data_IF_856724155724
#
_entry.id   IF_856724155724
#
_cell.length_a   1.000
_cell.length_b   1.000
_cell.length_c   1.000
_cell.angle_alpha   90.00
_cell.angle_beta   90.00
_cell.angle_gamma   90.00
#
_symmetry.space_group_name_H-M   'P 1'
#
loop_
_entity.id
_entity.type
_entity.pdbx_description
1 polymer ?
#
# COMPACT_ATOMS: atom_id res chain seq x y z
N UNK A 1 -11.82 4.99 -35.30
CA UNK A 1 -12.30 3.89 -34.70
C UNK A 1 -10.58 3.09 -33.81
N UNK A 2 -10.79 2.89 -32.47
CA UNK A 2 -9.41 2.51 -32.07
C UNK A 2 -9.97 1.66 -30.92
N UNK A 3 -10.63 1.17 -31.25
CA UNK A 3 -11.65 0.19 -30.45
C UNK A 3 -10.46 -1.26 -29.67
N UNK A 4 -9.47 -1.66 -30.83
CA UNK A 4 -8.94 -2.11 -30.40
C UNK A 4 -7.59 -1.91 -28.87
N UNK A 5 -7.00 -0.62 -29.15
CA UNK A 5 -6.03 -0.38 -28.47
C UNK A 5 -6.65 -0.21 -27.06
N UNK A 6 -7.77 0.31 -26.69
CA UNK A 6 -8.32 0.86 -25.43
C UNK A 6 -8.86 -0.38 -24.49
N UNK A 7 -9.35 -1.67 -25.49
CA UNK A 7 -9.34 -2.39 -25.21
C UNK A 7 -8.40 -3.63 -24.26
N UNK A 8 -7.36 -3.75 -24.75
CA UNK A 8 -5.71 -4.33 -24.76
C UNK A 8 -5.24 -3.40 -23.74
N UNK A 9 -5.25 -1.98 -23.76
CA UNK A 9 -4.79 -0.97 -21.90
C UNK A 9 -5.53 -1.21 -20.75
N UNK A 10 -7.16 -1.62 -20.96
CA UNK A 10 -7.70 -1.59 -20.43
C UNK A 10 -7.86 -3.15 -19.37
N UNK A 11 -7.55 -4.02 -19.89
CA UNK A 11 -6.89 -5.40 -19.89
C UNK A 11 -5.41 -5.53 -18.68
N UNK A 12 -4.55 -4.63 -19.84
CA UNK A 12 -3.54 -4.62 -18.90
C UNK A 12 -3.51 -4.10 -17.70
N UNK A 13 -4.51 -3.13 -17.59
CA UNK A 13 -4.62 -2.15 -16.73
C UNK A 13 -5.20 -2.85 -14.92
N UNK A 14 -5.86 -3.79 -15.66
CA UNK A 14 -6.66 -4.86 -14.53
C UNK A 14 -5.77 -5.84 -14.45
N UNK A 15 -5.16 -6.21 -15.10
CA UNK A 15 -3.61 -7.58 -14.83
C UNK A 15 -2.67 -6.59 -13.62
N UNK A 16 -2.11 -5.57 -14.18
CA UNK A 16 -1.49 -4.67 -12.94
C UNK A 16 -2.09 -4.72 -11.56
N UNK A 17 -3.40 -3.95 -11.59
CA UNK A 17 -3.97 -3.67 -10.55
C UNK A 17 -3.38 -5.33 -9.79
N UNK A 18 -4.43 -6.09 -10.46
CA UNK A 18 -4.35 -7.54 -9.89
C UNK A 18 -2.71 -8.07 -9.20
N UNK A 19 -1.89 -7.88 -10.49
CA UNK A 19 -0.25 -8.38 -9.69
C UNK A 19 0.17 -7.55 -8.34
N UNK A 20 -0.39 -6.31 -8.27
CA UNK A 20 -0.11 -4.67 -6.98
C UNK A 20 -0.62 -5.40 -6.06
N UNK A 21 -2.60 -5.81 -5.92
CA UNK A 21 -2.68 -6.59 -4.98
C UNK A 21 -2.17 -8.08 -4.60
N UNK A 22 -1.79 -8.92 -5.25
CA UNK A 22 -1.08 -10.07 -5.07
C UNK A 22 0.33 -9.62 -4.43
N UNK A 23 1.24 -8.97 -4.82
CA UNK A 23 2.21 -8.17 -4.13
C UNK A 23 2.12 -8.21 -2.74
N UNK A 24 1.19 -7.20 -2.34
CA UNK A 24 0.80 -6.72 -1.42
C UNK A 24 0.62 -7.79 0.16
N UNK A 25 -0.41 -8.81 -0.43
CA UNK A 25 -0.81 -10.28 0.35
C UNK A 25 0.65 -11.05 0.49
N UNK A 26 1.37 -11.22 -0.64
CA UNK A 26 2.48 -11.84 -0.62
C UNK A 26 3.46 -11.47 0.35
N UNK A 27 3.67 -10.13 0.55
CA UNK A 27 4.03 -9.16 1.41
C UNK A 27 3.69 -9.92 2.99
N UNK A 28 2.39 -9.34 2.84
CA UNK A 28 1.72 -9.54 4.50
C UNK A 28 1.77 -10.92 4.84
N UNK A 29 1.55 -12.33 3.82
CA UNK A 29 1.98 -13.48 4.10
C UNK A 29 3.18 -13.97 4.73
N UNK A 30 4.52 -13.57 4.17
CA UNK A 30 5.85 -12.95 4.31
C UNK A 30 5.81 -12.65 5.95
N UNK A 31 5.35 -11.16 5.68
CA UNK A 31 5.80 -10.55 7.34
C UNK A 31 5.20 -11.68 8.38
N UNK A 32 3.88 -12.03 8.21
CA UNK A 32 3.34 -13.12 8.76
C UNK A 32 4.43 -14.28 9.45
N UNK A 33 4.69 -15.15 8.36
CA UNK A 33 5.80 -16.50 8.57
C UNK A 33 6.72 -15.65 9.01
N UNK A 34 7.14 -14.57 8.93
CA UNK A 34 9.03 -14.16 9.43
C UNK A 34 8.87 -13.37 10.86
N UNK A 35 7.45 -13.16 11.19
CA UNK A 35 7.62 -12.74 12.83
C UNK A 35 7.67 -14.15 13.52
N UNK A 36 8.10 -13.70 14.58
CA UNK A 36 8.37 -14.93 15.71
C UNK A 36 8.83 -14.15 17.05
N UNK A 37 8.55 -14.52 18.53
CA UNK A 37 8.49 -13.77 19.34
C UNK A 37 9.65 -13.91 19.87
N UNK A 38 10.74 -14.35 19.41
CA UNK A 38 12.67 -14.43 19.32
C UNK A 38 13.26 -14.14 18.29
N UNK A 39 12.81 -13.56 17.13
CA UNK A 39 13.80 -13.50 15.91
C UNK A 39 13.95 -12.35 15.14
N UNK A 40 15.62 -11.30 15.11
CA UNK A 40 15.49 -10.86 14.51
C UNK A 40 15.32 -11.39 12.89
N UNK A 41 14.40 -11.76 12.52
CA UNK A 41 13.98 -12.27 11.38
C UNK A 41 13.39 -10.91 10.55
N UNK A 42 14.06 -10.52 9.59
CA UNK A 42 13.74 -9.12 8.77
C UNK A 42 12.32 -8.89 8.62
N UNK A 43 12.24 -7.94 9.31
CA UNK A 43 11.40 -6.63 9.56
C UNK A 43 11.25 -5.91 8.59
N UNK A 44 11.83 -5.85 7.35
CA UNK A 44 12.24 -4.95 6.20
C UNK A 44 10.96 -5.10 5.82
N UNK A 45 9.82 -5.72 5.63
CA UNK A 45 8.54 -5.15 4.74
C UNK A 45 8.11 -4.51 6.22
N UNK A 46 8.10 -3.57 7.14
CA UNK A 46 7.28 -2.87 8.31
C UNK A 46 8.35 -2.39 8.62
N UNK A 47 9.31 -1.82 8.15
CA UNK A 47 10.45 -1.15 9.22
C UNK A 47 10.52 -0.08 8.80
N UNK A 48 9.94 0.17 7.21
CA UNK A 48 9.34 2.13 7.32
C UNK A 48 8.19 2.91 8.35
N UNK A 49 7.56 1.59 9.41
CA UNK A 49 7.04 1.82 10.24
C UNK A 49 7.57 2.44 11.22
N UNK A 50 8.68 1.11 11.43
CA UNK A 50 9.78 1.79 12.85
C UNK A 50 11.00 2.84 12.56
N UNK A 51 10.92 3.20 11.74
CA UNK A 51 12.09 3.91 11.55
C UNK A 51 11.31 5.15 11.14
N UNK A 52 11.83 6.48 12.08
CA UNK A 52 10.81 7.95 12.57
C UNK A 52 10.77 8.47 11.36
N UNK A 53 11.95 9.07 10.56
CA UNK A 53 11.52 9.82 9.51
C UNK A 53 11.02 8.80 8.13
N UNK A 54 10.98 7.49 7.77
CA UNK A 54 10.26 7.04 7.04
C UNK A 54 8.67 6.59 7.64
N UNK A 55 8.60 6.98 8.81
CA UNK A 55 7.17 6.72 9.49
C UNK A 55 6.30 8.56 9.40
N UNK A 56 6.92 9.04 9.32
CA UNK A 56 6.84 10.48 9.57
C UNK A 56 6.07 11.24 7.85
N UNK A 57 7.14 10.43 6.91
CA UNK A 57 6.70 10.47 5.62
C UNK A 57 5.41 9.61 5.24
N UNK A 58 5.02 8.86 5.73
CA UNK A 58 4.02 7.62 5.26
C UNK A 58 2.91 8.45 5.89
N UNK A 59 3.03 8.83 7.12
CA UNK A 59 1.76 9.34 7.94
C UNK A 59 1.68 10.68 7.23
N UNK A 60 2.42 11.55 6.38
CA UNK A 60 2.23 12.43 5.54
C UNK A 60 1.63 12.05 4.30
N UNK A 61 2.06 10.69 3.34
CA UNK A 61 1.04 10.64 2.45
C UNK A 61 0.07 9.86 2.58
N UNK A 62 -0.12 9.02 4.03
CA UNK A 62 -1.26 8.52 4.47
C UNK A 62 -2.31 9.83 4.54
N UNK A 63 -2.46 10.83 5.08
CA UNK A 63 -3.16 11.70 5.18
C UNK A 63 -3.30 12.90 4.33
N UNK A 64 -2.22 12.86 3.33
CA UNK A 64 -2.42 13.65 1.97
C UNK A 64 -3.92 13.03 1.11
N UNK A 65 -2.72 11.77 0.68
CA UNK A 65 -3.82 10.68 -0.12
C UNK A 65 -5.14 10.69 0.46
N UNK A 66 -5.19 10.22 2.08
CA UNK A 66 -6.56 10.09 2.63
C UNK A 66 -7.70 11.31 2.10
N UNK A 67 -7.35 12.71 2.39
CA UNK A 67 -8.10 13.55 2.00
C UNK A 67 -8.00 14.18 0.37
N UNK A 68 -7.30 13.61 -0.57
CA UNK A 68 -7.29 14.25 -1.84
C UNK A 68 -8.06 13.05 -2.51
N UNK A 69 -8.38 11.26 -1.68
CA UNK A 69 -9.38 10.71 -2.24
C UNK A 69 -10.81 11.09 -1.70
N UNK A 70 -10.69 11.69 -0.51
CA UNK A 70 -11.97 12.05 0.43
C UNK A 70 -12.34 13.17 -0.95
N UNK A 71 -12.07 14.28 -0.82
CA UNK A 71 -12.07 15.27 -1.95
C UNK A 71 -12.61 14.83 -3.06
N UNK A 72 -12.57 13.72 -4.05
CA UNK A 72 -12.71 13.06 -4.95
C UNK A 72 -14.46 12.56 -4.92
N UNK A 73 -14.91 12.18 -3.90
CA UNK A 73 -16.13 12.07 -3.58
C UNK A 73 -16.89 13.23 -4.14
N UNK A 74 -16.32 14.05 -3.81
CA UNK A 74 -17.68 15.72 -3.23
C UNK A 74 -17.57 16.07 -4.61
N UNK A 75 -15.88 16.09 -5.45
CA UNK A 75 -15.60 16.84 -6.35
C UNK A 75 -15.00 15.62 -7.47
N UNK A 76 -15.57 15.28 -8.30
CA UNK A 76 -15.30 14.05 -8.86
C UNK A 76 -14.17 14.73 -10.13
N UNK A 77 -14.73 15.96 -10.74
CA UNK A 77 -13.64 16.65 -11.71
C UNK A 77 -12.19 16.01 -11.23
N UNK A 78 -11.69 16.33 -9.89
CA UNK A 78 -10.40 15.94 -9.96
C UNK A 78 -9.83 14.38 -9.66
N UNK A 79 -10.34 13.64 -10.41
CA UNK A 79 -10.21 12.64 -11.16
C UNK A 79 -9.32 12.20 -12.07
N UNK A 80 -9.99 13.35 -12.89
CA UNK A 80 -8.46 13.46 -13.81
C UNK A 80 -7.15 13.62 -14.23
N UNK A 81 -7.31 14.06 -12.50
CA UNK A 81 -5.74 14.97 -12.70
C UNK A 81 -4.66 14.21 -12.17
N UNK A 82 -3.32 14.22 -12.50
CA UNK A 82 -2.02 12.95 -12.10
C UNK A 82 -2.30 12.87 -10.45
N UNK A 83 -2.22 13.55 -9.95
CA UNK A 83 -2.36 14.05 -8.66
C UNK A 83 -3.31 13.03 -7.99
N UNK A 84 -4.25 12.88 -8.09
CA UNK A 84 -5.74 11.64 -7.73
C UNK A 84 -4.76 10.47 -8.00
N UNK A 85 -4.12 10.10 -8.95
CA UNK A 85 -3.72 8.52 -9.42
C UNK A 85 -2.44 8.83 -8.04
N UNK A 86 -1.82 9.61 -8.00
CA UNK A 86 -0.69 9.70 -6.84
C UNK A 86 -1.04 9.16 -5.94
N UNK A 87 -2.41 10.00 -5.39
CA UNK A 87 -2.96 10.30 -3.54
C UNK A 87 -3.34 8.84 -3.70
N UNK A 88 -4.27 8.04 -4.60
CA UNK A 88 -4.87 6.53 -4.86
C UNK A 88 -3.43 4.86 -4.52
N UNK A 89 -2.31 5.78 -5.20
CA UNK A 89 -1.07 5.07 -5.10
C UNK A 89 -0.76 5.11 -3.47
N UNK A 90 -0.46 5.94 -2.93
CA UNK A 90 -0.43 6.51 -1.56
C UNK A 90 -1.24 5.86 -0.54
N UNK A 91 -2.72 5.74 -0.99
CA UNK A 91 -3.72 5.15 -0.34
C UNK A 91 -3.23 3.38 -0.08
N UNK A 92 -3.03 3.06 -1.35
CA UNK A 92 -2.25 1.53 -1.63
C UNK A 92 -1.27 1.35 -0.47
N UNK A 93 -0.63 2.34 -0.98
CA UNK A 93 1.00 1.84 0.06
C UNK A 93 0.91 1.87 1.30
N UNK A 94 -0.12 3.07 1.84
CA UNK A 94 -0.14 2.83 3.29
C UNK A 94 -0.77 1.99 4.10
N UNK A 95 -1.94 1.35 3.10
CA UNK A 95 -3.01 -0.10 3.40
C UNK A 95 -2.18 -1.10 3.44
N UNK A 96 -1.13 -1.04 2.84
CA UNK A 96 -0.60 -2.05 2.27
C UNK A 96 0.66 -2.11 3.25
N UNK A 97 1.23 -1.72 3.55
CA UNK A 97 2.13 -1.13 4.87
C UNK A 97 1.06 -2.09 5.94
N UNK A 98 0.24 -0.96 6.59
CA UNK A 98 -0.82 -1.25 7.53
C UNK A 98 -1.04 -2.97 8.14
N UNK A 99 -1.64 -3.92 6.57
CA UNK A 99 -1.76 -4.63 6.46
C UNK A 99 -0.68 -5.69 6.68
N UNK A 100 0.36 -5.27 6.52
CA UNK A 100 1.70 -6.29 6.67
C UNK A 100 2.33 -5.93 8.04
N UNK A 101 1.96 -5.18 8.72
CA UNK A 101 2.43 -4.79 10.14
C UNK A 101 1.07 -5.61 10.76
N UNK A 102 -0.53 -5.57 10.16
CA UNK A 102 -1.08 -6.16 11.40
C UNK A 102 -0.71 -7.97 10.87
N UNK A 103 -0.69 -8.29 10.01
CA UNK A 103 -0.78 -9.43 9.79
C UNK A 103 0.98 -10.22 11.14
N UNK A 104 2.02 -9.35 10.95
CA UNK A 104 3.40 -9.28 11.79
C UNK A 104 3.06 -9.50 12.84
N UNK A 105 1.81 -9.02 13.26
CA UNK A 105 1.32 -8.79 15.03
C UNK A 105 0.43 -9.80 15.08
N UNK A 106 -0.46 -10.19 13.92
CA UNK A 106 -1.16 -11.45 14.41
C UNK A 106 -0.68 -12.59 14.58
N UNK A 107 0.84 -12.66 14.16
CA UNK A 107 1.56 -14.36 14.36
C UNK A 107 2.46 -13.98 15.36
N UNK A 108 3.08 -12.98 16.17
CA UNK A 108 3.79 -12.95 17.15
C UNK A 108 3.74 -11.55 18.46
N UNK A 109 2.30 -11.08 17.93
CA UNK A 109 1.64 -10.21 18.43
C UNK A 109 2.82 -8.97 18.62
N UNK A 110 3.34 -8.00 19.33
CA UNK A 110 4.02 -6.53 19.55
C UNK A 110 5.33 -6.86 18.68
N UNK A 111 5.40 -6.49 17.42
CA UNK A 111 6.77 -6.81 16.96
C UNK A 111 7.49 -5.42 17.13
N UNK A 112 8.71 -5.92 17.51
CA UNK A 112 10.09 -4.97 17.44
C UNK A 112 11.24 -5.36 16.18
N UNK A 113 11.14 -4.43 15.72
CA UNK A 113 12.24 -4.39 14.53
C UNK A 113 12.87 -3.82 14.42
N UNK A 114 13.01 -3.34 15.36
CA UNK A 114 14.54 -2.28 15.84
C UNK A 114 15.38 -3.06 17.38
#
# INVERSE_FOLDING_TARGET
MTFGSNAVKAGWRWALILLHVLLWAALALQAYRTAGAYKFASCWQIIPIYFPPLNMLLWAIALSSFLVVLVAIFHPSICRYASFGVACHGMILTAGLLVCNYSAYAAAGQVSCL
#
